data_IF_255560378551
#
_entry.id   IF_255560378551
#
_cell.length_a   1.000
_cell.length_b   1.000
_cell.length_c   1.000
_cell.angle_alpha   90.00
_cell.angle_beta   90.00
_cell.angle_gamma   90.00
#
_symmetry.space_group_name_H-M   'P 1'
#
loop_
_entity.id
_entity.type
_entity.pdbx_description
1 polymer ?
#
# COMPACT_ATOMS: atom_id res chain seq x y z
N UNK A 1 -14.25 -15.77 -6.71
CA UNK A 1 -14.56 -14.07 -5.70
C UNK A 1 -14.07 -13.02 -6.66
N UNK A 2 -14.56 -12.09 -7.01
CA UNK A 2 -14.04 -10.63 -7.23
C UNK A 2 -13.33 -9.31 -5.88
N UNK A 3 -12.45 -9.27 -6.78
CA UNK A 3 -11.29 -8.18 -5.66
C UNK A 3 -11.94 -6.60 -6.52
N UNK A 4 -12.44 -5.92 -5.45
CA UNK A 4 -12.12 -4.46 -5.88
C UNK A 4 -11.09 -3.39 -5.25
N UNK A 5 -10.03 -2.94 -5.68
CA UNK A 5 -8.85 -2.25 -5.43
C UNK A 5 -9.42 -0.75 -6.05
N UNK A 6 -9.38 -0.09 -5.22
CA UNK A 6 -9.51 1.46 -5.62
C UNK A 6 -8.07 2.17 -4.94
N UNK A 7 -7.38 2.61 -6.42
CA UNK A 7 -6.28 3.45 -6.19
C UNK A 7 -6.16 5.08 -6.75
N UNK A 8 -6.95 5.45 -6.81
CA UNK A 8 -7.59 6.61 -7.75
C UNK A 8 -6.93 7.91 -6.76
N UNK A 9 -6.75 7.72 -5.59
CA UNK A 9 -5.53 8.51 -4.97
C UNK A 9 -4.35 8.97 -5.34
N UNK A 10 -4.08 10.48 -5.28
CA UNK A 10 -3.26 10.95 -5.55
C UNK A 10 -1.76 11.00 -4.93
N UNK A 11 -1.75 10.32 -3.95
CA UNK A 11 -0.61 9.88 -2.85
C UNK A 11 0.49 11.12 -2.52
N UNK A 12 -0.23 12.18 -2.66
CA UNK A 12 0.11 13.77 -2.04
C UNK A 12 1.42 13.38 -0.73
N UNK A 13 1.53 12.54 0.40
CA UNK A 13 2.53 12.69 1.08
C UNK A 13 3.33 12.27 1.12
N UNK A 14 3.55 11.36 -0.44
CA UNK A 14 4.91 10.71 -1.08
C UNK A 14 5.00 11.41 -1.99
N UNK A 15 5.23 12.85 -2.24
CA UNK A 15 5.75 13.52 -3.18
C UNK A 15 6.96 14.04 -2.85
N UNK A 16 8.00 14.03 -3.33
CA UNK A 16 7.78 14.42 -4.91
C UNK A 16 7.73 12.78 -5.51
N UNK A 17 7.52 11.46 -5.11
CA UNK A 17 8.25 10.21 -6.00
C UNK A 17 5.81 10.04 -7.06
N UNK A 18 5.14 10.27 -6.38
CA UNK A 18 4.27 10.02 -6.28
C UNK A 18 3.81 11.32 -7.72
N UNK A 19 4.18 12.69 -8.12
CA UNK A 19 4.33 12.99 -8.92
C UNK A 19 4.97 12.05 -10.73
N UNK A 20 5.45 11.13 -10.62
CA UNK A 20 5.69 10.33 -12.02
C UNK A 20 5.60 8.61 -11.76
N UNK A 21 5.29 8.12 -10.45
CA UNK A 21 5.11 7.14 -10.34
C UNK A 21 3.99 7.04 -9.07
N UNK A 22 2.95 5.93 -9.90
CA UNK A 22 1.56 6.00 -8.79
C UNK A 22 2.06 5.13 -7.78
N UNK A 23 1.17 5.46 -6.65
CA UNK A 23 1.63 5.40 -5.22
C UNK A 23 1.93 3.35 -5.15
N UNK A 24 0.79 3.10 -5.52
CA UNK A 24 0.77 1.26 -5.73
C UNK A 24 2.32 0.86 -6.28
N UNK A 25 2.82 1.23 -7.29
CA UNK A 25 4.04 1.18 -7.74
C UNK A 25 4.84 1.50 -7.18
N UNK A 26 4.97 2.09 -6.26
CA UNK A 26 6.06 2.28 -5.56
C UNK A 26 6.62 0.91 -4.78
N UNK A 27 8.12 0.97 -4.94
CA UNK A 27 8.57 0.07 -4.66
C UNK A 27 9.24 -0.03 -3.17
N UNK A 28 9.24 -1.23 -2.55
CA UNK A 28 10.00 -1.71 -1.48
C UNK A 28 10.41 -2.65 -1.22
N UNK A 29 11.61 -3.03 -0.69
CA UNK A 29 12.57 -4.31 -0.95
C UNK A 29 12.35 -4.71 -2.56
N UNK A 30 12.96 -3.94 -3.50
CA UNK A 30 12.68 -4.57 -4.61
C UNK A 30 11.44 -4.63 -5.24
N UNK A 31 10.27 -4.80 -4.60
CA UNK A 31 8.73 -4.95 -5.41
C UNK A 31 8.22 -3.84 -5.21
N UNK A 32 6.89 -3.93 -6.19
CA UNK A 32 5.69 -2.60 -6.52
C UNK A 32 4.80 -3.14 -4.53
N UNK A 33 4.27 -2.47 -3.92
CA UNK A 33 3.15 -2.42 -2.71
C UNK A 33 2.36 -2.90 -3.58
N UNK A 34 1.95 -3.02 -4.42
CA UNK A 34 0.59 -3.97 -5.25
C UNK A 34 0.85 -5.22 -5.37
N UNK A 35 1.98 -5.59 -5.75
CA UNK A 35 2.47 -7.10 -5.73
C UNK A 35 2.43 -7.71 -4.45
N UNK A 36 3.10 -7.10 -3.37
CA UNK A 36 3.26 -7.79 -1.56
C UNK A 36 1.51 -7.95 -1.25
N UNK A 37 0.35 -6.84 -1.99
CA UNK A 37 -1.07 -7.37 -1.82
C UNK A 37 -1.27 -7.97 -2.07
N UNK A 38 -0.88 -8.09 -3.57
CA UNK A 38 -1.42 -9.51 -4.79
C UNK A 38 -1.40 -10.44 -4.28
N UNK A 39 -0.27 -11.26 -4.35
CA UNK A 39 0.78 -12.16 -4.00
C UNK A 39 -0.33 -12.62 -2.33
N UNK A 40 -0.81 -12.18 -1.61
CA UNK A 40 -1.86 -12.78 -0.62
C UNK A 40 -3.38 -12.83 -0.89
N UNK A 41 -3.59 -12.92 -2.33
CA UNK A 41 -4.75 -13.44 -2.85
C UNK A 41 -4.59 -14.61 -3.59
N UNK A 42 -3.45 -15.36 -3.70
CA UNK A 42 -3.17 -16.90 -4.13
C UNK A 42 -3.61 -17.76 -3.54
N UNK A 43 -4.08 -18.72 -4.44
CA UNK A 43 -5.10 -19.99 -3.16
C UNK A 43 -6.79 -19.00 -3.49
N UNK A 44 -7.42 -17.67 -3.05
CA UNK A 44 -8.43 -17.79 -2.76
C UNK A 44 -9.09 -17.92 -3.94
N UNK A 45 -9.07 -18.52 -4.94
CA UNK A 45 -10.07 -18.52 -6.41
C UNK A 45 -10.52 -17.18 -6.95
N UNK A 46 -9.54 -16.20 -6.94
CA UNK A 46 -10.11 -14.65 -7.54
C UNK A 46 -10.35 -15.19 -9.18
N UNK A 47 -11.49 -14.81 -9.65
CA UNK A 47 -11.59 -14.66 -10.83
C UNK A 47 -11.77 -13.64 -11.69
N UNK A 48 -12.12 -12.37 -10.74
CA UNK A 48 -11.48 -10.73 -11.52
C UNK A 48 -11.27 -10.04 -10.62
N UNK A 49 -10.24 -9.01 -11.08
CA UNK A 49 -9.66 -8.08 -10.57
C UNK A 49 -10.36 -6.46 -10.97
N UNK A 50 -11.08 -5.81 -9.68
CA UNK A 50 -11.60 -4.78 -10.44
C UNK A 50 -10.45 -3.34 -9.71
N UNK A 51 -9.97 -2.73 -10.46
CA UNK A 51 -9.63 -1.77 -10.43
C UNK A 51 -10.31 -0.44 -10.28
N UNK A 52 -10.23 0.48 -9.38
CA UNK A 52 -10.95 1.91 -9.34
C UNK A 52 -9.77 3.10 -9.67
N UNK A 53 -9.26 3.48 -10.64
CA UNK A 53 -8.44 3.87 -11.21
C UNK A 53 -8.23 6.01 -11.17
N UNK A 54 -7.61 5.89 -11.15
CA UNK A 54 -7.55 7.88 -11.46
C UNK A 54 -5.96 8.39 -11.55
N UNK A 55 -5.17 9.13 -10.77
CA UNK A 55 -4.14 9.81 -11.08
C UNK A 55 -3.07 8.75 -11.26
N UNK A 56 -2.36 9.28 -12.37
CA UNK A 56 -1.49 8.46 -13.32
C UNK A 56 -2.25 6.95 -13.60
N UNK A 57 -3.10 6.37 -13.87
CA UNK A 57 -4.20 5.83 -14.22
C UNK A 57 -3.72 4.42 -15.59
N UNK A 58 -2.84 5.09 -16.85
CA UNK A 58 -2.05 4.35 -17.58
C UNK A 58 -1.23 3.70 -17.28
N UNK A 59 -0.53 4.19 -16.77
CA UNK A 59 0.90 3.37 -15.60
C UNK A 59 0.64 1.99 -15.16
N UNK A 60 -0.55 2.17 -13.64
CA UNK A 60 -0.93 1.07 -13.16
C UNK A 60 -2.16 -0.06 -14.30
N UNK A 61 -2.66 0.56 -15.15
CA UNK A 61 -3.13 -0.54 -16.19
C UNK A 61 -2.37 -1.17 -16.95
N UNK A 62 -1.29 -0.07 -17.30
CA UNK A 62 -0.57 -1.31 -18.39
C UNK A 62 0.26 -2.28 -17.50
N UNK A 63 1.05 -1.89 -16.34
CA UNK A 63 1.31 -2.68 -15.38
C UNK A 63 0.58 -3.87 -14.61
N UNK A 64 -0.65 -3.68 -14.44
CA UNK A 64 -1.40 -4.71 -13.66
C UNK A 64 -1.77 -5.63 -15.22
N UNK A 65 -2.04 -5.48 -16.14
CA UNK A 65 -2.29 -6.06 -17.53
C UNK A 65 -1.15 -7.03 -17.57
N UNK A 66 -0.33 -6.82 -17.65
CA UNK A 66 1.42 -7.13 -18.31
C UNK A 66 1.60 -8.38 -16.85
N UNK A 67 1.26 -7.98 -15.76
CA UNK A 67 1.76 -8.84 -14.60
C UNK A 67 1.15 -9.55 -14.06
N UNK A 68 -0.62 -9.52 -14.03
CA UNK A 68 -1.34 -10.42 -13.11
C UNK A 68 -2.20 -11.07 -14.16
N UNK A 69 -2.30 -12.26 -14.32
CA UNK A 69 -3.23 -13.17 -15.31
C UNK A 69 -4.47 -13.47 -15.35
N UNK A 70 -5.05 -13.05 -13.83
CA UNK A 70 -6.21 -12.78 -13.42
C UNK A 70 -7.24 -11.61 -14.41
N UNK A 71 -8.37 -11.81 -14.36
CA UNK A 71 -8.98 -10.84 -15.53
C UNK A 71 -9.17 -9.85 -14.85
N UNK A 72 -8.74 -8.53 -15.72
CA UNK A 72 -8.55 -6.95 -15.20
C UNK A 72 -9.95 -6.29 -15.85
N UNK A 73 -10.39 -5.85 -15.07
CA UNK A 73 -11.39 -4.73 -15.44
C UNK A 73 -10.86 -3.03 -14.78
N UNK A 74 -10.68 -1.73 -15.50
CA UNK A 74 -10.34 -0.62 -15.37
C UNK A 74 -11.90 0.53 -14.99
N UNK A 75 -12.20 0.83 -14.13
CA UNK A 75 -13.08 1.98 -13.97
C UNK A 75 -12.32 3.33 -13.03
N UNK A 76 -12.26 4.30 -14.15
CA UNK A 76 -11.74 5.74 -13.51
C UNK A 76 -12.86 6.28 -12.92
N UNK A 77 -12.07 6.48 -11.56
CA UNK A 77 -12.82 7.34 -10.74
C UNK A 77 -12.54 9.55 -10.97
N UNK A 78 -12.81 9.93 -11.54
CA UNK A 78 -13.17 10.49 -11.96
C UNK A 78 -13.45 11.90 -11.24
N UNK A 79 -14.21 11.56 -9.92
CA UNK A 79 -14.35 12.59 -8.53
C UNK A 79 -13.42 12.23 -7.50
N UNK A 80 -13.14 12.37 -7.05
CA UNK A 80 -12.13 12.66 -5.67
C UNK A 80 -13.10 12.53 -4.75
N UNK A 81 -14.55 11.22 -4.90
CA UNK A 81 -15.34 11.72 -3.67
C UNK A 81 -15.66 10.75 -3.13
N UNK A 82 -14.12 10.26 -2.42
CA UNK A 82 -14.16 9.37 -1.08
C UNK A 82 -13.97 8.07 -1.47
N UNK A 83 -13.75 7.10 -0.44
CA UNK A 83 -13.88 5.98 -0.38
C UNK A 83 -15.47 5.32 -0.83
N UNK A 84 -16.42 5.27 -0.54
CA UNK A 84 -17.88 5.13 -0.67
C UNK A 84 -18.24 5.10 -2.35
N UNK A 85 -17.60 6.46 -2.57
CA UNK A 85 -17.98 6.58 -4.19
C UNK A 85 -17.51 5.96 -4.75
N UNK A 86 -15.68 5.45 -4.94
CA UNK A 86 -15.03 4.40 -5.66
C UNK A 86 -15.36 3.54 -5.53
N UNK A 87 -15.92 3.13 -4.48
CA UNK A 87 -16.62 1.48 -4.51
C UNK A 87 -17.66 1.44 -5.65
N UNK A 88 -18.61 2.46 -5.34
CA UNK A 88 -19.89 2.58 -5.52
C UNK A 88 -19.65 2.61 -7.26
N UNK A 89 -18.65 2.74 -7.75
CA UNK A 89 -18.27 2.46 -9.24
C UNK A 89 -18.07 1.03 -9.75
N UNK A 90 -17.88 0.20 -8.99
CA UNK A 90 -17.71 -1.66 -9.08
C UNK A 90 -19.00 -2.13 -9.32
N UNK A 91 -20.16 -1.29 -8.89
CA UNK A 91 -21.54 -2.07 -8.71
C UNK A 91 -22.23 -2.86 -9.79
N UNK A 92 -21.86 -2.21 -11.27
CA UNK A 92 -22.81 -2.96 -12.48
C UNK A 92 -21.52 -4.73 -12.83
N UNK A 93 -20.74 -4.33 -12.02
CA UNK A 93 -19.32 -5.49 -12.67
C UNK A 93 -19.39 -6.45 -11.32
N UNK A 94 -20.26 -5.99 -9.85
CA UNK A 94 -19.86 -7.33 -9.08
C UNK A 94 -20.81 -8.15 -9.10
N UNK A 95 -21.11 -9.40 -9.08
CA UNK A 95 -22.20 -10.12 -9.19
C UNK A 95 -21.91 -11.27 -8.11
N UNK A 96 -21.12 -11.66 -6.28
CA UNK A 96 -21.48 -11.86 -5.43
C UNK A 96 -19.84 -11.19 -4.41
N UNK A 97 -20.00 -12.52 -3.44
CA UNK A 97 -18.97 -12.14 -2.29
C UNK A 97 -18.12 -11.45 -3.56
N UNK A 98 -17.42 -10.19 -2.71
CA UNK A 98 -16.73 -9.18 -2.94
C UNK A 98 -15.32 -9.14 -2.01
N UNK A 99 -14.02 -9.05 -1.88
CA UNK A 99 -13.25 -8.45 -1.48
C UNK A 99 -12.64 -7.33 -2.07
N UNK A 100 -12.61 -6.13 -0.88
CA UNK A 100 -12.18 -4.71 -1.19
C UNK A 100 -10.72 -4.75 -0.40
N UNK A 101 -9.92 -4.33 -1.23
CA UNK A 101 -8.13 -3.89 -0.34
C UNK A 101 -8.11 -2.81 -0.68
N UNK A 102 -7.60 -2.06 -0.34
CA UNK A 102 -6.63 -0.45 -0.34
C UNK A 102 -5.32 -1.21 -0.06
N UNK A 103 -4.44 -0.75 -1.20
CA UNK A 103 -2.72 -1.03 -1.62
C UNK A 103 -2.33 0.04 -1.01
N UNK A 104 -2.35 0.73 0.00
CA UNK A 104 -1.41 1.94 0.76
C UNK A 104 -0.68 0.79 1.83
N UNK A 105 -0.73 -0.36 2.23
CA UNK A 105 -0.26 -0.74 2.96
C UNK A 105 0.08 -2.18 2.73
N UNK A 106 1.22 -2.70 3.13
CA UNK A 106 1.23 -4.05 3.08
C UNK A 106 0.87 -4.54 4.42
N UNK A 107 0.45 -6.14 4.42
CA UNK A 107 -0.08 -7.04 5.65
C UNK A 107 0.31 -8.60 5.42
N UNK A 108 0.37 -8.94 6.84
CA UNK A 108 0.43 -10.21 6.74
C UNK A 108 -1.01 -11.11 8.06
N UNK A 109 -1.77 -11.17 6.88
CA UNK A 109 -2.99 -11.62 7.71
C UNK A 109 -3.36 -12.87 6.15
N UNK A 110 -4.32 -13.90 7.72
CA UNK A 110 -5.13 -15.26 7.18
C UNK A 110 -6.57 -14.58 6.63
N UNK A 111 -6.41 -14.73 5.14
CA UNK A 111 -7.55 -14.32 3.88
C UNK A 111 -8.31 -15.66 4.02
N UNK A 112 -7.92 -16.57 4.21
CA UNK A 112 -8.68 -18.08 3.90
C UNK A 112 -9.88 -18.54 4.52
N UNK A 113 -9.94 -17.50 5.92
CA UNK A 113 -11.17 -17.51 6.71
C UNK A 113 -12.34 -17.23 5.68
N UNK A 114 -12.34 -16.32 4.88
CA UNK A 114 -13.37 -15.81 4.21
C UNK A 114 -14.14 -17.00 2.96
N UNK A 115 -13.15 -18.45 3.14
CA UNK A 115 -13.63 -19.63 2.32
C UNK A 115 -14.89 -20.56 3.33
N UNK A 116 -14.69 -20.02 4.84
CA UNK A 116 -15.24 -20.87 5.72
C UNK A 116 -16.12 -19.73 6.58
N UNK A 117 -16.25 -18.84 6.41
CA UNK A 117 -17.36 -17.36 6.76
C UNK A 117 -18.76 -18.05 6.26
N UNK A 118 -19.59 -17.61 7.25
CA UNK A 118 -20.88 -17.67 7.41
C UNK A 118 -21.44 -16.27 7.53
N UNK A 119 -20.58 -15.03 8.00
CA UNK A 119 -21.06 -13.95 8.57
C UNK A 119 -21.06 -12.77 6.99
N UNK A 120 -21.68 -11.79 7.31
CA UNK A 120 -22.14 -11.11 6.41
C UNK A 120 -20.92 -10.26 5.63
N UNK A 121 -19.92 -10.16 6.46
CA UNK A 121 -18.80 -9.68 6.25
C UNK A 121 -17.51 -9.73 7.03
N UNK A 122 -16.40 -9.48 6.74
CA UNK A 122 -15.49 -9.53 7.37
C UNK A 122 -14.14 -8.12 7.23
N UNK A 123 -13.93 -7.85 8.34
CA UNK A 123 -13.02 -6.98 8.43
C UNK A 123 -11.43 -7.00 9.23
N UNK A 124 -10.65 -7.00 8.52
CA UNK A 124 -9.31 -7.29 9.02
C UNK A 124 -8.72 -5.74 10.14
N UNK A 125 -8.33 -5.97 11.30
CA UNK A 125 -8.24 -4.70 12.14
C UNK A 125 -7.19 -4.98 13.09
N UNK A 126 -6.26 -4.12 13.44
CA UNK A 126 -5.02 -4.01 13.83
C UNK A 126 -5.04 -2.83 15.40
N UNK A 127 -4.16 -3.27 16.34
CA UNK A 127 -4.51 -2.45 17.19
C UNK A 127 -3.70 -1.11 16.86
N UNK A 128 -3.64 -0.11 17.26
CA UNK A 128 -2.63 1.02 16.71
C UNK A 128 -2.53 2.14 18.16
N UNK A 129 -1.49 2.88 18.07
CA UNK A 129 -1.66 4.29 19.26
C UNK A 129 -1.97 5.25 18.80
N UNK A 130 -1.84 5.42 17.24
CA UNK A 130 -2.33 6.97 16.75
C UNK A 130 -3.54 6.37 15.74
N UNK A 131 -5.16 5.98 16.19
CA UNK A 131 -6.01 5.15 15.61
C UNK A 131 -6.23 6.22 15.21
N UNK A 132 -6.42 8.01 15.25
CA UNK A 132 -7.31 9.30 14.85
C UNK A 132 -7.05 8.95 13.02
N UNK A 133 -6.04 8.27 12.63
CA UNK A 133 -5.42 8.25 11.04
C UNK A 133 -6.47 7.75 10.61
N UNK A 134 -7.06 6.53 11.24
CA UNK A 134 -7.93 5.62 10.76
C UNK A 134 -9.55 5.20 11.09
N UNK A 135 -10.19 4.89 10.12
CA UNK A 135 -11.23 3.78 11.22
C UNK A 135 -11.52 3.40 12.10
N UNK A 136 -11.70 2.86 12.70
CA UNK A 136 -11.74 2.80 14.32
C UNK A 136 -13.04 1.94 14.52
N UNK A 137 -12.82 0.55 15.11
CA UNK A 137 -14.06 -0.19 15.38
C UNK A 137 -13.94 -0.89 17.00
N UNK A 138 -15.03 -0.77 16.89
CA UNK A 138 -15.83 -2.05 18.06
C UNK A 138 -16.37 -2.69 18.09
N UNK A 139 -15.66 -4.04 18.97
CA UNK A 139 -16.53 -4.86 18.47
C UNK A 139 -17.22 -5.61 20.12
N UNK A 140 -18.39 -6.62 20.46
CA UNK A 140 -18.62 -7.31 21.58
C UNK A 140 -17.49 -8.55 21.43
N UNK A 141 -17.78 -9.42 22.52
CA UNK A 141 -17.08 -10.51 23.52
C UNK A 141 -16.94 -11.38 22.41
N UNK A 142 -18.20 -11.52 21.09
CA UNK A 142 -18.10 -12.45 20.65
C UNK A 142 -17.08 -11.96 19.15
N UNK A 143 -16.32 -11.12 19.03
CA UNK A 143 -15.61 -10.09 18.11
C UNK A 143 -16.53 -9.93 16.88
N UNK A 144 -17.77 -9.59 16.74
CA UNK A 144 -18.95 -8.94 16.14
C UNK A 144 -18.55 -7.20 16.54
N UNK A 145 -18.70 -6.71 15.29
CA UNK A 145 -18.13 -4.86 15.18
C UNK A 145 -19.87 -4.46 15.31
N UNK A 146 -19.94 -3.40 16.74
CA UNK A 146 -20.85 -2.94 17.08
C UNK A 146 -21.10 -1.78 16.36
N UNK A 147 -20.00 -0.94 16.44
CA UNK A 147 -19.54 0.29 15.97
C UNK A 147 -18.46 0.63 14.91
N UNK A 148 -18.36 1.33 13.98
CA UNK A 148 -17.28 1.93 13.30
C UNK A 148 -17.21 3.45 12.79
N UNK A 149 -15.89 4.01 12.88
CA UNK A 149 -16.47 5.51 12.95
C UNK A 149 -15.12 5.59 12.06
N UNK A 150 -14.95 6.39 10.90
CA UNK A 150 -13.49 7.00 10.59
C UNK A 150 -13.11 8.53 11.26
N UNK A 151 -11.86 8.03 11.54
CA UNK A 151 -10.90 9.45 11.87
C UNK A 151 -11.68 10.11 13.01
N UNK A 152 -12.16 9.00 13.93
CA UNK A 152 -12.51 9.82 15.31
C UNK A 152 -11.81 10.54 16.03
N UNK A 153 -12.74 11.67 16.66
CA UNK A 153 -12.07 12.60 18.02
C UNK A 153 -11.41 12.22 18.71
N UNK A 154 -12.45 11.25 19.29
CA UNK A 154 -12.21 10.92 20.84
C UNK A 154 -12.12 9.11 20.89
N UNK A 155 -11.37 8.75 21.65
CA UNK A 155 -10.82 7.65 21.88
C UNK A 155 -12.12 6.72 22.22
N UNK A 156 -12.35 5.84 20.92
CA UNK A 156 -13.61 4.73 21.25
C UNK A 156 -12.94 3.55 21.40
N UNK A 157 -12.17 3.63 20.38
CA UNK A 157 -10.97 2.19 20.06
C UNK A 157 -9.73 2.34 19.89
N UNK A 158 -9.29 1.46 20.07
CA UNK A 158 -7.66 1.58 19.11
C UNK A 158 -7.48 0.82 17.61
N UNK A 159 -8.48 -0.42 18.02
CA UNK A 159 -8.58 -1.17 17.16
C UNK A 159 -9.10 -0.78 15.54
N UNK A 160 -7.97 -0.33 14.70
CA UNK A 160 -8.10 0.29 13.63
C UNK A 160 -8.70 -0.78 12.63
N UNK A 161 -8.94 0.01 11.47
CA UNK A 161 -9.29 -1.11 10.61
C UNK A 161 -7.98 -0.60 8.99
N UNK A 162 -7.64 -1.65 8.48
CA UNK A 162 -6.69 -1.63 7.63
C UNK A 162 -6.69 -1.52 6.30
N UNK A 163 -7.78 -1.28 6.03
CA UNK A 163 -8.13 -1.20 4.55
C UNK A 163 -8.50 -2.46 3.92
N UNK A 164 -9.08 -3.65 4.29
CA UNK A 164 -9.17 -4.98 4.51
C UNK A 164 -10.39 -5.28 4.57
N UNK A 165 -11.10 -5.43 3.34
CA UNK A 165 -12.59 -6.00 4.00
C UNK A 165 -12.86 -7.37 2.70
N UNK A 166 -14.27 -7.94 3.10
CA UNK A 166 -14.65 -8.73 2.44
C UNK A 166 -16.30 -8.74 2.78
N UNK A 167 -16.56 -8.86 1.83
CA UNK A 167 -18.11 -8.62 2.21
C UNK A 167 -18.97 -9.68 1.29
N UNK A 168 -20.23 -10.66 2.07
CA UNK A 168 -20.95 -11.79 1.54
C UNK A 168 -21.89 -10.77 0.83
N UNK A 169 -22.72 -9.95 2.17
CA UNK A 169 -24.12 -9.55 1.37
C UNK A 169 -23.45 -8.42 1.06
N UNK A 170 -23.56 -8.11 -0.26
CA UNK A 170 -23.00 -7.36 -1.26
C UNK A 170 -24.25 -6.26 -2.07
N UNK A 171 -25.76 -7.22 -1.54
CA UNK A 171 -26.85 -6.18 -1.64
C UNK A 171 -27.12 -5.58 -0.22
N UNK A 172 -26.79 -5.78 0.91
CA UNK A 172 -26.96 -4.69 1.76
C UNK A 172 -25.82 -3.73 2.25
N UNK A 173 -24.57 -4.08 1.33
CA UNK A 173 -23.34 -3.29 1.09
C UNK A 173 -23.79 -1.84 0.18
N UNK A 174 -24.47 -2.60 -0.85
CA UNK A 174 -24.93 -1.09 -2.27
C UNK A 174 -25.97 -0.44 -1.35
N UNK A 175 -26.71 -0.90 -0.50
CA UNK A 175 -28.02 -0.08 -0.05
C UNK A 175 -27.13 0.69 1.23
N UNK A 176 -26.44 0.23 1.99
CA UNK A 176 -25.61 1.08 2.71
C UNK A 176 -24.77 2.64 1.46
N UNK A 177 -23.81 1.86 0.90
CA UNK A 177 -23.37 3.18 0.09
C UNK A 177 -24.58 4.06 -0.27
N UNK A 178 -25.50 3.28 -1.18
CA UNK A 178 -26.55 4.32 -1.72
C UNK A 178 -26.89 5.46 -0.77
N UNK A 179 -26.96 4.76 0.71
CA UNK A 179 -27.74 6.09 1.67
C UNK A 179 -26.23 7.04 2.07
N UNK A 180 -25.31 6.38 2.06
CA UNK A 180 -23.84 7.58 2.43
C UNK A 180 -24.12 8.50 1.37
N UNK A 181 -24.17 7.98 0.47
CA UNK A 181 -23.86 9.24 -0.90
C UNK A 181 -24.99 9.99 -1.02
N UNK A 182 -25.95 9.68 -0.30
CA UNK A 182 -27.10 10.68 -0.12
C UNK A 182 -27.38 11.46 1.06
N UNK A 183 -26.58 11.49 1.88
CA UNK A 183 -25.92 12.18 2.74
C UNK A 183 -25.15 13.39 2.77
N UNK A 184 -25.08 14.51 3.63
CA UNK A 184 -24.32 15.56 3.48
C UNK A 184 -22.67 14.64 3.45
N UNK A 185 -21.48 15.25 2.53
CA UNK A 185 -20.52 14.74 2.69
C UNK A 185 -19.47 15.14 3.64
N UNK A 186 -18.24 14.55 4.53
CA UNK A 186 -17.76 15.32 5.59
C UNK A 186 -16.50 15.59 4.52
N UNK A 187 -16.28 16.88 4.37
CA UNK A 187 -15.52 17.83 3.79
C UNK A 187 -15.68 17.41 2.10
N UNK A 188 -16.06 17.15 1.47
CA UNK A 188 -16.17 16.21 -0.02
C UNK A 188 -16.29 15.24 -0.24
N UNK A 189 -16.02 14.25 0.97
CA UNK A 189 -15.32 12.83 1.10
C UNK A 189 -16.71 12.17 1.50
N UNK A 190 -17.36 10.95 1.03
CA UNK A 190 -18.13 9.60 1.37
C UNK A 190 -17.42 8.55 1.78
N UNK A 191 -17.44 8.03 3.28
CA UNK A 191 -16.47 7.12 3.59
C UNK A 191 -17.30 5.71 3.40
N UNK A 192 -16.51 4.94 3.17
CA UNK A 192 -17.05 3.41 2.73
C UNK A 192 -17.55 2.81 4.38
N UNK A 193 -16.75 3.17 5.62
CA UNK A 193 -16.79 2.87 6.58
C UNK A 193 -18.41 2.98 7.19
N UNK A 194 -18.83 4.50 6.93
CA UNK A 194 -20.11 4.70 6.99
C UNK A 194 -21.14 4.08 6.80
N UNK A 195 -20.60 3.39 5.39
CA UNK A 195 -21.98 2.13 4.69
C UNK A 195 -21.45 0.82 5.72
N UNK A 196 -20.61 0.23 6.20
CA UNK A 196 -20.53 -0.47 7.18
C UNK A 196 -21.08 -0.31 8.61
N UNK A 197 -20.92 0.92 8.97
CA UNK A 197 -22.16 1.13 10.04
C UNK A 197 -23.28 1.26 9.78
N UNK A 198 -23.99 1.73 8.81
CA UNK A 198 -25.23 1.57 8.25
C UNK A 198 -25.48 -0.24 8.24
N UNK A 199 -24.72 -1.05 7.48
CA UNK A 199 -24.96 -2.18 7.83
C UNK A 199 -25.39 -2.90 9.20
N UNK A 200 -24.30 -2.74 10.01
CA UNK A 200 -24.13 -3.04 11.68
C UNK A 200 -25.71 -2.32 12.27
N UNK A 201 -25.82 -1.45 11.82
CA UNK A 201 -27.55 -0.93 12.35
C UNK A 201 -28.66 -1.56 11.99
N UNK A 202 -27.93 -2.41 10.90
CA UNK A 202 -29.83 -3.20 10.16
C UNK A 202 -29.32 -4.77 10.50
N UNK A 203 -28.50 -4.81 11.37
CA UNK A 203 -28.22 -6.29 11.70
C UNK A 203 -26.94 -7.36 11.06
N UNK A 204 -26.41 -6.43 10.42
CA UNK A 204 -25.02 -7.20 9.56
C UNK A 204 -24.36 -7.61 10.78
N UNK A 205 -24.23 -8.64 10.47
CA UNK A 205 -23.27 -9.71 11.15
C UNK A 205 -21.87 -9.63 10.50
N UNK A 206 -20.79 -8.34 10.73
CA UNK A 206 -19.92 -8.19 10.73
C UNK A 206 -18.38 -8.62 11.47
N UNK A 207 -17.83 -9.45 11.37
CA UNK A 207 -16.47 -9.79 12.11
C UNK A 207 -15.48 -9.37 11.85
N UNK A 208 -14.59 -8.87 12.76
CA UNK A 208 -13.28 -8.52 12.63
C UNK A 208 -12.20 -9.81 12.70
N UNK A 209 -11.07 -9.77 11.76
CA UNK A 209 -10.20 -10.59 12.14
C UNK A 209 -8.76 -10.06 12.18
N UNK A 210 -7.90 -10.45 13.08
CA UNK A 210 -6.55 -10.34 13.21
C UNK A 210 -5.65 -9.93 12.22
N UNK A 211 -4.72 -9.08 12.32
CA UNK A 211 -3.45 -8.68 11.24
C UNK A 211 -2.44 -9.05 11.92
N UNK A 212 -1.49 -10.03 11.98
CA UNK A 212 -0.18 -10.23 12.35
C UNK A 212 0.82 -9.45 12.12
N UNK A 213 0.90 -8.33 11.04
CA UNK A 213 1.91 -7.54 10.21
C UNK A 213 1.09 -6.35 10.02
N UNK A 214 0.93 -5.16 10.07
CA UNK A 214 0.51 -3.92 9.00
C UNK A 214 1.69 -3.15 8.88
N UNK A 215 1.86 -2.75 7.86
CA UNK A 215 3.35 -1.54 7.12
C UNK A 215 2.47 -1.36 6.24
N UNK A 216 2.52 0.62 6.41
CA UNK A 216 2.03 1.96 6.23
C UNK A 216 3.18 2.14 5.16
N UNK A 217 2.88 2.20 3.71
CA UNK A 217 3.55 2.86 2.91
C UNK A 217 2.61 4.30 2.66
N UNK A 218 2.35 5.11 3.39
CA UNK A 218 1.83 6.35 2.94
C UNK A 218 2.49 7.24 3.22
N UNK A 219 3.67 7.72 3.50
CA UNK A 219 4.98 8.54 3.97
C UNK A 219 5.94 8.30 3.35
N UNK A 220 7.05 9.03 3.21
CA UNK A 220 8.57 8.80 3.08
C UNK A 220 9.50 7.62 4.50
N UNK A 221 8.98 8.45 5.45
CA UNK A 221 9.44 7.82 6.60
C UNK A 221 8.76 6.04 6.81
N UNK A 222 7.60 5.97 6.42
CA UNK A 222 6.67 4.61 6.90
C UNK A 222 7.13 4.02 5.49
N UNK A 223 7.38 4.34 4.67
CA UNK A 223 7.94 3.60 3.03
C UNK A 223 9.02 2.71 3.37
N UNK A 224 10.22 3.73 4.19
CA UNK A 224 11.18 3.09 4.59
C UNK A 224 11.60 1.75 5.86
N UNK A 225 10.65 2.47 6.47
CA UNK A 225 10.11 1.28 7.54
C UNK A 225 9.74 -0.22 7.23
N UNK A 226 8.66 0.46 6.21
CA UNK A 226 8.23 -0.73 5.73
C UNK A 226 9.53 -1.80 4.52
N UNK A 227 10.19 -1.15 3.89
CA UNK A 227 11.25 -1.12 3.13
C UNK A 227 12.22 -2.22 4.18
N UNK A 228 12.57 -1.72 5.64
CA UNK A 228 13.66 -2.32 6.50
C UNK A 228 12.69 -3.94 6.87
N UNK A 229 11.74 -3.63 7.19
CA UNK A 229 10.94 -4.94 7.42
C UNK A 229 10.57 -5.87 6.65
N UNK A 230 10.49 -5.27 5.04
CA UNK A 230 10.46 -6.80 4.13
C UNK A 230 11.69 -6.93 4.00
N UNK A 231 12.53 -5.93 4.24
CA UNK A 231 14.19 -7.20 3.72
C UNK A 231 14.68 -7.61 4.93
N UNK A 232 13.72 -7.40 6.26
CA UNK A 232 14.67 -8.61 7.03
C UNK A 232 13.52 -9.90 6.98
N UNK A 233 12.42 -9.94 6.86
CA UNK A 233 11.65 -10.72 6.79
C UNK A 233 11.96 -11.36 5.39
N UNK A 234 12.04 -11.33 4.30
CA UNK A 234 12.32 -11.83 3.30
C UNK A 234 13.90 -11.87 2.33
N UNK A 235 14.69 -11.67 2.93
CA UNK A 235 16.07 -11.14 2.49
C UNK A 235 16.38 -11.63 0.99
N UNK A 236 15.79 -10.94 0.04
CA UNK A 236 16.81 -11.22 -1.08
C UNK A 236 17.83 -10.64 -1.56
N UNK A 237 18.91 -11.42 -1.01
CA UNK A 237 20.21 -11.73 -1.57
C UNK A 237 20.31 -11.87 -2.81
N UNK A 238 20.26 -10.68 -4.26
CA UNK A 238 20.53 -11.08 -5.36
C UNK A 238 22.20 -10.79 -5.91
N UNK A 239 23.04 -10.05 -4.64
CA UNK A 239 24.32 -10.35 -5.23
C UNK A 239 25.19 -10.70 -3.69
N UNK A 240 25.91 -11.49 -4.28
CA UNK A 240 26.99 -12.05 -2.87
C UNK A 240 27.81 -11.03 -2.72
N UNK A 241 27.80 -10.57 -1.78
CA UNK A 241 29.18 -9.10 -1.25
C UNK A 241 30.39 -10.18 -1.88
N UNK A 242 31.08 -9.61 -2.71
CA UNK A 242 32.23 -9.83 -2.73
C UNK A 242 33.02 -8.90 -1.94
N UNK A 243 34.44 -9.34 -1.24
CA UNK A 243 35.14 -8.62 -0.12
C UNK A 243 35.72 -7.50 -0.79
N UNK A 244 34.96 -6.84 -2.26
CA UNK A 244 35.45 -5.48 -2.50
C UNK A 244 34.31 -4.74 -2.43
N UNK A 245 33.22 -5.39 -2.67
CA UNK A 245 31.93 -4.18 -2.30
C UNK A 245 31.43 -4.67 -0.93
N UNK A 246 31.39 -3.44 -0.03
CA UNK A 246 30.94 -3.10 1.19
C UNK A 246 29.34 -3.51 1.52
N UNK A 247 28.93 -4.71 0.78
CA UNK A 247 27.81 -4.61 1.09
C UNK A 247 26.91 -5.03 2.46
N UNK A 248 26.05 -4.61 3.48
CA UNK A 248 26.12 -4.70 4.36
C UNK A 248 24.06 -5.05 4.09
N UNK A 249 23.97 -6.53 4.73
CA UNK A 249 22.85 -7.16 4.68
C UNK A 249 22.14 -6.70 5.58
N UNK A 250 20.12 -7.08 5.72
CA UNK A 250 19.59 -7.59 4.68
C UNK A 250 19.97 -6.01 3.36
N UNK A 251 19.65 -6.54 1.90
CA UNK A 251 19.30 -5.12 0.82
C UNK A 251 18.97 -6.15 -0.25
N UNK A 252 18.23 -5.05 -0.66
CA UNK A 252 17.89 -5.79 -2.59
C UNK A 252 18.76 -4.82 -3.23
N UNK A 253 19.72 -5.70 -4.06
CA UNK A 253 20.42 -5.01 -5.29
C UNK A 253 19.76 -5.63 -6.10
N UNK A 254 19.28 -4.91 -7.29
CA UNK A 254 19.06 -5.46 -8.77
C UNK A 254 19.73 -5.32 -9.60
N UNK A 255 19.59 -6.90 -10.02
CA UNK A 255 21.40 -6.89 -11.21
C UNK A 255 21.27 -5.63 -12.41
N UNK A 256 22.74 -5.78 -12.39
CA UNK A 256 23.14 -4.45 -13.41
C UNK A 256 23.31 -3.38 -12.63
N UNK A 257 23.27 -3.37 -10.95
CA UNK A 257 23.99 -1.86 -10.10
C UNK A 257 25.13 -2.21 -10.06
N UNK A 258 26.11 -1.19 -10.08
CA UNK A 258 27.34 -0.92 -9.97
C UNK A 258 27.78 -0.44 -8.89
N UNK A 259 28.43 -1.09 -7.95
CA UNK A 259 28.89 -0.34 -6.41
C UNK A 259 30.57 -0.93 -6.09
N UNK A 260 30.81 0.78 -6.49
CA UNK A 260 32.46 0.79 -6.55
C UNK A 260 33.53 1.72 -5.26
N UNK A 261 33.80 0.94 -4.67
CA UNK A 261 34.61 1.42 -3.39
C UNK A 261 33.54 2.56 -2.15
N UNK A 262 32.24 1.35 -1.99
CA UNK A 262 30.94 1.73 -1.39
C UNK A 262 30.90 1.19 -0.67
N UNK A 263 29.91 1.53 0.91
CA UNK A 263 29.32 0.73 1.83
C UNK A 263 28.00 0.95 1.70
N UNK A 264 26.85 -0.08 1.15
CA UNK A 264 25.76 -0.15 1.55
C UNK A 264 24.87 -1.24 2.21
N UNK A 265 23.95 -0.92 2.50
CA UNK A 265 23.16 -1.09 3.60
C UNK A 265 23.91 -1.15 4.99
N UNK A 266 22.73 -1.15 6.17
CA UNK A 266 21.83 -2.36 5.23
C UNK A 266 20.77 -1.97 5.37
N UNK A 267 19.44 -2.22 4.73
CA UNK A 267 17.99 -1.92 4.57
C UNK A 267 18.03 -1.23 3.70
N UNK A 268 18.95 -1.30 2.54
CA UNK A 268 19.00 -0.41 1.39
C UNK A 268 18.56 -1.28 0.11
N UNK A 269 17.42 -0.66 -0.71
CA UNK A 269 17.26 -1.51 -1.77
C UNK A 269 17.18 -0.51 -3.01
N UNK A 270 17.86 -1.22 -4.71
CA UNK A 270 18.80 -0.63 -5.20
C UNK A 270 18.29 -1.02 -6.30
N UNK A 271 17.65 -0.15 -7.50
CA UNK A 271 17.18 -0.61 -9.33
C UNK A 271 18.27 -0.50 -9.89
N UNK A 272 18.04 -1.40 -11.21
CA UNK A 272 18.79 -1.62 -11.64
C UNK A 272 19.53 -0.42 -12.93
N UNK A 273 20.92 -0.41 -13.27
CA UNK A 273 21.48 0.54 -13.73
C UNK A 273 21.97 1.71 -12.69
N UNK A 274 21.43 1.35 -11.82
CA UNK A 274 22.51 2.60 -10.76
C UNK A 274 23.72 2.27 -10.19
N UNK A 275 24.48 3.00 -10.25
CA UNK A 275 26.03 3.60 -9.68
C UNK A 275 26.04 4.13 -8.10
N UNK A 276 26.67 3.45 -7.63
CA UNK A 276 27.19 4.11 -6.26
C UNK A 276 28.53 4.05 -6.18
N UNK A 277 29.22 5.42 -6.04
CA UNK A 277 30.65 5.24 -5.82
C UNK A 277 31.02 5.91 -5.07
N UNK A 278 32.27 5.85 -4.36
CA UNK A 278 33.17 6.50 -3.23
C UNK A 278 31.74 6.86 -1.73
N UNK A 279 31.29 6.18 -1.55
CA UNK A 279 29.70 6.38 -1.05
C UNK A 279 29.09 5.29 0.49
N UNK A 280 29.00 5.75 1.54
CA UNK A 280 28.26 4.91 2.06
C UNK A 280 26.28 5.63 1.89
N UNK A 281 25.62 4.01 2.06
CA UNK A 281 24.03 4.18 1.74
C UNK A 281 24.07 3.18 2.66
N UNK A 282 23.04 3.96 3.48
CA UNK A 282 22.15 2.76 4.25
C UNK A 282 20.70 3.48 4.78
N UNK A 283 19.66 2.51 4.80
CA UNK A 283 18.46 2.22 4.76
C UNK A 283 17.69 3.68 3.97
N UNK A 284 17.86 2.58 3.06
CA UNK A 284 17.58 3.82 1.55
C UNK A 284 16.90 2.81 0.51
N UNK A 285 15.69 3.81 -0.54
CA UNK A 285 15.38 3.08 -1.64
C UNK A 285 16.02 4.12 -2.56
N UNK A 286 16.62 3.36 -3.73
CA UNK A 286 17.36 4.06 -4.79
C UNK A 286 16.37 3.51 -6.08
N UNK A 287 16.09 4.33 -6.85
CA UNK A 287 15.37 4.66 -8.29
C UNK A 287 16.25 3.79 -9.73
N UNK A 288 16.00 3.87 -10.23
CA UNK A 288 16.82 2.77 -11.50
C UNK A 288 17.63 4.35 -12.15
N UNK A 289 18.83 3.56 -12.55
CA UNK A 289 19.70 4.50 -13.07
C UNK A 289 20.61 5.81 -12.45
N UNK A 290 19.96 5.76 -11.08
CA UNK A 290 20.26 6.45 -9.85
C UNK A 290 21.97 6.89 -10.13
N UNK A 291 22.59 8.09 -9.88
CA UNK A 291 24.59 7.88 -9.64
C UNK A 291 24.56 8.74 -8.10
N UNK A 292 25.12 8.12 -7.55
CA UNK A 292 25.42 8.55 -6.11
C UNK A 292 27.07 8.68 -6.04
N UNK A 293 27.54 9.80 -6.07
CA UNK A 293 28.86 9.71 -5.64
C UNK A 293 29.39 10.43 -4.53
N UNK A 294 30.28 9.92 -3.72
CA UNK A 294 30.91 10.64 -2.50
C UNK A 294 29.52 11.16 -1.44
N UNK A 295 28.61 10.28 -1.66
CA UNK A 295 27.63 10.93 -0.52
C UNK A 295 27.57 9.80 0.71
N UNK A 296 27.07 10.21 1.85
CA UNK A 296 26.39 9.60 2.97
C UNK A 296 25.03 9.86 3.14
N UNK A 297 24.24 8.59 2.92
CA UNK A 297 22.94 8.38 3.37
C UNK A 297 22.68 7.71 4.36
N UNK A 298 21.55 8.44 5.18
CA UNK A 298 20.63 7.29 6.15
C UNK A 298 19.39 7.97 5.98
N UNK A 299 18.33 7.23 5.43
CA UNK A 299 17.27 7.48 5.40
C UNK A 299 16.43 8.38 4.38
N UNK A 300 16.96 7.59 2.89
CA UNK A 300 16.96 8.18 1.75
C UNK A 300 15.96 7.67 0.81
N UNK A 301 15.11 8.42 -0.29
CA UNK A 301 14.14 7.51 -1.08
C UNK A 301 14.87 8.79 -2.35
N UNK A 302 14.79 7.93 -3.29
CA UNK A 302 15.43 8.52 -4.26
C UNK A 302 14.09 7.99 -5.49
N UNK A 303 14.18 9.18 -6.39
CA UNK A 303 13.36 8.36 -7.75
C UNK A 303 14.27 7.79 -8.97
N UNK A 304 13.56 7.91 -9.85
CA UNK A 304 14.92 7.14 -10.97
C UNK A 304 15.13 8.46 -11.39
N UNK A 305 16.41 7.85 -12.60
CA UNK A 305 17.81 8.78 -12.57
C UNK A 305 18.06 10.04 -11.78
N UNK A 306 18.03 9.93 -10.93
CA UNK A 306 18.66 11.15 -9.34
C UNK A 306 20.01 10.94 -9.70
N UNK A 307 20.93 11.97 -9.88
CA UNK A 307 21.92 12.33 -9.60
C UNK A 307 22.60 12.99 -8.36
N UNK A 308 23.33 12.23 -7.97
CA UNK A 308 24.10 13.10 -6.75
C UNK A 308 25.52 12.59 -6.22
N UNK A 309 25.37 14.36 -5.85
CA UNK A 309 26.96 14.41 -5.24
C UNK A 309 27.29 14.98 -4.49
N UNK A 310 28.15 14.80 -2.97
CA UNK A 310 28.57 15.47 -1.94
C UNK A 310 27.92 15.48 -1.06
N UNK A 311 26.45 14.80 -1.26
CA UNK A 311 25.40 14.87 0.21
C UNK A 311 25.35 13.70 0.86
N UNK A 312 24.99 14.58 2.55
CA UNK A 312 25.61 13.86 3.38
C UNK A 312 24.08 14.08 4.23
N UNK A 313 23.48 12.93 4.68
CA UNK A 313 21.82 12.87 5.35
C UNK A 313 20.99 12.32 5.21
N UNK A 314 19.92 12.35 5.37
CA UNK A 314 18.58 12.04 5.05
C UNK A 314 17.83 12.68 3.76
N UNK A 315 17.34 12.22 2.94
CA UNK A 315 16.95 12.53 1.34
C UNK A 315 15.43 12.11 0.74
N UNK A 316 14.73 12.92 0.03
CA UNK A 316 13.72 12.33 -0.26
C UNK A 316 13.60 13.78 -1.51
N UNK A 317 14.31 12.98 -2.61
CA UNK A 317 14.26 13.62 -4.05
C UNK A 317 13.77 12.77 -5.36
N UNK A 318 13.00 13.55 -5.80
CA UNK A 318 12.14 13.13 -6.80
C UNK A 318 12.63 12.33 -8.71
N UNK A 319 12.22 12.01 -9.18
CA UNK A 319 12.75 11.46 -10.32
C UNK A 319 13.53 12.66 -10.98
N UNK A 320 14.93 12.14 -12.43
CA UNK A 320 15.22 13.65 -13.13
C UNK A 320 15.61 14.61 -11.88
N UNK A 321 16.11 14.33 -10.84
CA UNK A 321 16.89 15.61 -10.30
C UNK A 321 18.27 15.12 -10.68
N UNK A 322 18.86 16.44 -10.46
CA UNK A 322 20.57 16.54 -9.97
C UNK A 322 20.67 17.53 -8.85
N UNK A 323 21.75 16.87 -7.79
CA UNK A 323 22.04 17.42 -6.69
C UNK A 323 23.38 17.67 -5.91
N UNK A 324 23.69 18.50 -6.58
CA UNK A 324 25.34 18.63 -6.28
C UNK A 324 25.70 19.46 -4.64
N UNK A 325 26.55 19.03 -3.56
CA UNK A 325 27.27 19.40 -2.85
C UNK A 325 28.27 20.33 -3.38
N UNK A 326 28.66 22.02 -3.12
CA UNK A 326 29.85 22.27 -3.51
C UNK A 326 31.23 22.07 -2.30
#
# INVERSE_FOLDING_TARGET
>A
MQVIIPLAGKGTRLRPHTHTVPKPLIKVAGRPVMDWVMDRLEGLGVEELIFITGHLKDQVEAYARKRYPVPSRFIEQKVQDGTAGAIHLARPHVHGPVMIIFVDTVFDADLSIVTRSNDDGIIWAKEVEDYQRFGVVVTDAAGYMTKIVEKPREPISKLANIGLYWVRSVDQMWRGIDHVLQQPSNKGEWYLTDAFQWMIERGARIRTAEVAGWYDCGTVGTTLETNRILLQKHAPTHRRADAQTGVVEPCFIEDGVTIERSTVGPYVSIEAGSIVKDSVVTNAIVGRNCRLERVRLDGAMLGDEVVLEGLTGAASIGSHSEVRSR
#
